data_IF_589637202444
#
_entry.id   IF_589637202444
#
_cell.length_a   1.000
_cell.length_b   1.000
_cell.length_c   1.000
_cell.angle_alpha   90.00
_cell.angle_beta   90.00
_cell.angle_gamma   90.00
#
_symmetry.space_group_name_H-M   'P 1'
#
loop_
_entity.id
_entity.type
_entity.pdbx_description
1 polymer ?
#
# COMPACT_ATOMS: atom_id res chain seq x y z
N UNK A 1 16.88 -18.45 6.76
CA UNK A 1 16.70 -17.81 5.57
C UNK A 1 15.12 -18.37 4.47
N UNK A 2 13.60 -18.11 4.68
CA UNK A 2 13.03 -18.76 3.94
C UNK A 2 12.84 -18.17 2.99
N UNK A 3 12.97 -18.70 1.66
CA UNK A 3 12.98 -18.69 0.50
C UNK A 3 11.44 -18.31 -0.39
N UNK A 4 10.70 -17.61 -0.44
CA UNK A 4 9.19 -17.34 -0.81
C UNK A 4 9.67 -17.83 -2.37
N UNK A 5 9.10 -18.99 -2.70
CA UNK A 5 8.76 -19.50 -3.88
C UNK A 5 7.52 -18.83 -4.75
N UNK A 6 8.14 -17.15 -5.18
CA UNK A 6 7.34 -16.36 -5.84
C UNK A 6 7.74 -16.78 -7.58
N UNK A 7 6.71 -17.76 -8.05
CA UNK A 7 6.75 -17.80 -9.58
C UNK A 7 7.19 -16.42 -10.63
N UNK A 8 7.90 -16.42 -11.01
CA UNK A 8 8.84 -15.24 -11.90
C UNK A 8 7.74 -14.81 -12.73
N UNK A 9 7.10 -13.53 -12.22
CA UNK A 9 5.95 -12.99 -13.46
C UNK A 9 7.28 -12.59 -14.38
N UNK A 10 6.34 -12.78 -15.41
CA UNK A 10 7.35 -12.09 -16.77
C UNK A 10 6.48 -11.25 -16.92
N UNK A 11 7.02 -10.30 -18.29
CA UNK A 11 6.60 -9.53 -19.00
C UNK A 11 4.95 -9.98 -19.82
N UNK A 12 5.32 -11.03 -20.33
CA UNK A 12 4.39 -12.09 -21.03
C UNK A 12 3.19 -12.37 -20.80
N UNK A 13 2.82 -12.26 -19.54
CA UNK A 13 1.74 -12.75 -18.45
C UNK A 13 0.74 -11.25 -18.55
N UNK A 14 1.44 -10.56 -18.86
CA UNK A 14 0.82 -8.55 -18.72
C UNK A 14 0.39 -8.63 -20.14
N UNK A 15 -0.71 -9.05 -20.54
CA UNK A 15 -1.07 -8.41 -21.57
C UNK A 15 -2.18 -7.41 -22.19
N UNK A 16 -2.51 -6.42 -20.65
CA UNK A 16 -3.23 -5.85 -20.78
C UNK A 16 -2.76 -4.76 -19.71
N UNK A 17 -3.32 -3.68 -20.01
CA UNK A 17 -2.97 -2.17 -18.99
C UNK A 17 -2.96 -2.55 -17.59
N UNK A 18 -1.79 -2.52 -17.07
CA UNK A 18 -1.64 -2.96 -15.63
C UNK A 18 -1.98 -1.50 -14.39
N UNK A 19 -2.49 -1.65 -13.20
CA UNK A 19 -2.21 -1.11 -11.79
C UNK A 19 -1.51 -1.78 -10.81
N UNK A 20 -0.45 -0.83 -10.62
CA UNK A 20 0.05 -1.33 -9.00
C UNK A 20 -0.25 -0.79 -8.36
N UNK A 21 -0.59 -1.64 -7.47
CA UNK A 21 -1.01 -1.06 -5.86
C UNK A 21 0.17 -1.16 -4.79
N UNK A 22 0.19 -0.44 -4.22
CA UNK A 22 1.63 -0.25 -3.31
C UNK A 22 0.54 -0.05 -2.05
N UNK A 23 0.70 -1.05 -1.22
CA UNK A 23 -0.08 -1.47 0.18
C UNK A 23 1.00 -0.32 1.30
N UNK A 24 0.63 -0.26 2.29
CA UNK A 24 1.43 0.88 3.23
C UNK A 24 2.22 -0.50 3.57
N UNK A 25 4.08 0.47 3.84
CA UNK A 25 4.63 -0.37 4.65
C UNK A 25 5.61 -1.38 3.80
N UNK A 26 5.74 -1.01 2.30
CA UNK A 26 7.17 -1.81 1.80
C UNK A 26 6.61 -2.45 0.49
N UNK A 27 5.41 -3.42 0.87
CA UNK A 27 4.82 -3.83 -0.05
C UNK A 27 3.90 -3.63 -1.04
N UNK A 28 4.57 -4.14 -2.31
CA UNK A 28 4.25 -3.93 -3.85
C UNK A 28 3.61 -4.72 -4.26
N UNK A 29 1.95 -4.54 -4.83
CA UNK A 29 1.32 -5.61 -5.07
C UNK A 29 0.55 -5.34 -6.71
N UNK A 30 0.96 -6.07 -7.91
CA UNK A 30 0.51 -5.47 -9.10
C UNK A 30 -0.70 -6.41 -9.49
N UNK A 31 -2.01 -4.95 -10.04
CA UNK A 31 -3.14 -5.41 -9.70
C UNK A 31 -3.61 -5.61 -12.08
N UNK A 32 -4.00 -6.44 -12.84
CA UNK A 32 -3.55 -6.33 -14.03
C UNK A 32 -5.02 -7.59 -14.42
N UNK A 33 -5.38 -7.04 -15.54
CA UNK A 33 -6.32 -7.96 -16.57
C UNK A 33 -5.45 -8.84 -17.56
N UNK A 34 -6.23 -10.26 -16.84
CA UNK A 34 -5.54 -11.41 -17.76
C UNK A 34 -6.46 -11.68 -19.30
N UNK A 35 -5.57 -12.34 -20.02
CA UNK A 35 -6.56 -12.86 -21.24
C UNK A 35 -7.74 -13.07 -21.25
N UNK A 36 -8.74 -13.03 -20.29
CA UNK A 36 -10.00 -13.56 -20.03
C UNK A 36 -10.72 -12.68 -19.36
N UNK A 37 -10.22 -10.96 -19.49
CA UNK A 37 -10.44 -10.33 -18.53
C UNK A 37 -10.72 -10.28 -17.38
N UNK A 38 -10.16 -11.05 -16.35
CA UNK A 38 -10.07 -11.71 -15.11
C UNK A 38 -8.98 -10.95 -14.12
N UNK A 39 -9.55 -10.23 -13.39
CA UNK A 39 -8.34 -9.54 -12.30
C UNK A 39 -7.72 -10.08 -12.06
N UNK A 40 -6.40 -10.23 -12.08
CA UNK A 40 -5.14 -11.24 -10.95
C UNK A 40 -4.87 -10.03 -10.40
N UNK A 41 -3.93 -10.54 -9.43
CA UNK A 41 -3.10 -9.68 -8.44
C UNK A 41 -1.86 -11.09 -7.99
N UNK A 42 -0.77 -10.38 -8.27
CA UNK A 42 0.24 -11.01 -7.65
C UNK A 42 1.09 -10.20 -6.40
N UNK A 43 1.86 -11.29 -5.30
CA UNK A 43 2.55 -9.84 -4.55
C UNK A 43 4.26 -9.96 -5.32
N UNK A 44 4.90 -8.42 -6.18
CA UNK A 44 5.65 -8.55 -6.45
C UNK A 44 6.93 -8.60 -4.99
N UNK A 45 6.77 -7.86 -3.93
CA UNK A 45 8.04 -7.98 -2.96
C UNK A 45 7.52 -6.95 -1.56
N UNK A 46 8.00 -7.29 -0.73
CA UNK A 46 7.84 -6.70 0.53
C UNK A 46 9.56 -5.90 0.81
N UNK A 47 10.13 -4.87 0.58
CA UNK A 47 11.48 -4.69 0.88
C UNK A 47 11.65 -3.95 2.42
N UNK A 48 12.62 -4.07 2.65
CA UNK A 48 12.96 -3.39 4.20
C UNK A 48 13.96 -2.09 3.51
N UNK A 49 13.68 -0.98 3.76
CA UNK A 49 14.21 -0.06 3.57
C UNK A 49 15.00 0.93 5.00
N UNK A 50 16.13 0.24 4.75
CA UNK A 50 17.24 0.90 6.00
C UNK A 50 16.93 2.15 6.09
N UNK A 51 16.94 3.13 4.68
CA UNK A 51 17.30 4.70 4.40
C UNK A 51 15.88 5.39 5.11
N UNK A 52 15.96 6.47 5.56
CA UNK A 52 14.87 7.13 5.53
C UNK A 52 13.79 6.90 4.60
N UNK A 53 12.65 6.79 5.05
CA UNK A 53 11.59 6.70 4.00
C UNK A 53 10.98 8.25 3.94
N UNK A 54 11.82 9.43 3.16
CA UNK A 54 11.33 10.00 2.37
C UNK A 54 11.06 9.90 0.86
N UNK A 55 10.19 10.73 0.47
CA UNK A 55 9.48 10.68 -0.62
C UNK A 55 10.47 10.07 -1.80
N UNK A 56 11.74 10.44 -1.79
CA UNK A 56 12.41 10.39 -2.52
C UNK A 56 13.23 8.72 -3.17
N UNK A 57 13.62 8.40 -1.57
CA UNK A 57 14.12 7.21 -1.21
C UNK A 57 12.60 6.31 -1.92
N UNK A 58 11.37 6.57 -1.09
CA UNK A 58 10.37 5.38 -2.00
C UNK A 58 10.07 5.62 -3.91
N UNK A 59 10.13 7.22 -3.97
CA UNK A 59 10.00 7.21 -5.94
C UNK A 59 11.17 6.50 -6.45
N UNK A 60 12.02 6.30 -5.58
CA UNK A 60 13.49 5.56 -6.56
C UNK A 60 13.04 3.94 -6.65
N UNK A 61 13.35 3.70 -4.99
CA UNK A 61 12.99 1.80 -4.61
C UNK A 61 11.70 1.79 -5.21
N UNK A 62 10.29 2.11 -6.09
CA UNK A 62 9.49 2.11 -6.85
C UNK A 62 9.79 1.61 -7.87
N UNK A 63 10.43 2.29 -8.53
CA UNK A 63 10.89 2.22 -10.06
C UNK A 63 12.34 1.08 -10.05
N UNK A 64 13.07 0.97 -8.99
CA UNK A 64 13.98 -0.50 -8.90
C UNK A 64 12.67 -1.61 -8.61
N UNK A 65 11.93 -1.41 -8.61
CA UNK A 65 10.50 -2.76 -8.02
C UNK A 65 10.33 -2.79 -9.02
N UNK A 66 9.67 -1.86 -10.19
CA UNK A 66 9.33 -2.67 -11.05
C UNK A 66 10.46 -3.00 -12.39
N UNK A 67 11.75 -2.40 -12.44
CA UNK A 67 12.81 -2.52 -13.25
C UNK A 67 13.33 -4.58 -12.83
N UNK A 68 14.03 -4.61 -11.78
CA UNK A 68 13.91 -5.99 -11.63
C UNK A 68 12.95 -6.87 -11.05
N UNK A 69 11.68 -6.65 -11.76
CA UNK A 69 10.56 -7.50 -11.60
C UNK A 69 10.05 -7.78 -12.87
N UNK A 70 11.28 -6.63 -14.35
CA UNK A 70 10.80 -6.22 -15.62
C UNK A 70 9.72 -5.63 -16.14
N UNK A 71 9.15 -4.97 -15.37
CA UNK A 71 7.84 -4.31 -15.33
C UNK A 71 8.52 -3.04 -16.45
N UNK A 72 7.43 -3.08 -17.20
CA UNK A 72 7.32 -1.46 -18.23
C UNK A 72 6.67 -0.53 -17.13
N UNK A 73 7.13 1.04 -16.69
CA UNK A 73 6.60 2.09 -16.11
C UNK A 73 5.46 2.38 -16.88
N UNK A 74 5.65 2.52 -18.20
CA UNK A 74 4.57 3.03 -19.14
C UNK A 74 3.41 2.16 -19.56
N UNK A 75 3.57 1.17 -18.75
CA UNK A 75 2.36 0.11 -18.58
C UNK A 75 1.80 0.07 -17.48
N UNK A 76 2.07 0.69 -16.35
CA UNK A 76 1.80 1.29 -15.08
C UNK A 76 0.51 2.48 -15.17
N UNK A 77 -0.41 2.30 -15.43
CA UNK A 77 -2.05 3.25 -15.17
C UNK A 77 -2.03 4.26 -14.18
N UNK A 78 -1.78 3.30 -12.91
CA UNK A 78 -1.95 3.84 -11.96
C UNK A 78 -1.49 3.40 -10.20
N UNK A 79 -1.09 4.11 -9.25
CA UNK A 79 -0.42 3.50 -7.84
C UNK A 79 -1.68 4.09 -7.21
N UNK A 80 -1.55 2.88 -6.68
CA UNK A 80 -2.62 2.91 -5.07
C UNK A 80 -2.27 2.83 -3.85
N UNK A 81 -2.38 3.89 -3.17
CA UNK A 81 -1.76 4.00 -1.94
C UNK A 81 -2.00 4.61 -0.52
N UNK A 82 -1.49 4.34 0.58
CA UNK A 82 -2.29 5.43 1.65
C UNK A 82 -1.74 6.98 1.73
N UNK A 83 -2.66 7.57 2.81
CA UNK A 83 -1.87 9.16 2.35
C UNK A 83 -0.95 9.30 3.69
N UNK A 84 0.17 8.15 3.71
CA UNK A 84 1.39 9.18 3.88
C UNK A 84 2.29 10.14 3.45
N UNK A 85 2.59 10.86 3.57
CA UNK A 85 2.76 12.63 3.38
C UNK A 85 4.15 12.00 2.47
N UNK A 86 5.26 10.76 2.34
CA UNK A 86 6.44 10.57 1.85
C UNK A 86 5.87 9.37 0.45
N UNK A 87 4.94 8.94 0.45
CA UNK A 87 4.50 7.87 -0.53
C UNK A 87 3.64 8.59 -1.64
N UNK A 88 2.96 9.60 -0.68
CA UNK A 88 2.36 10.67 -1.58
C UNK A 88 3.21 11.66 -2.39
N UNK A 89 4.26 12.32 -2.10
CA UNK A 89 5.41 12.71 -2.36
C UNK A 89 5.93 11.83 -3.51
N UNK A 90 6.54 10.63 -2.96
CA UNK A 90 6.82 9.73 -4.35
C UNK A 90 6.01 9.42 -5.27
N UNK A 91 4.74 9.74 -5.55
CA UNK A 91 3.90 9.46 -6.41
C UNK A 91 4.29 10.73 -7.32
N UNK A 92 4.10 11.80 -6.52
CA UNK A 92 4.32 12.96 -7.30
C UNK A 92 5.63 13.26 -8.06
N UNK A 93 6.76 12.53 -7.72
CA UNK A 93 7.93 12.78 -8.06
C UNK A 93 8.32 12.08 -9.34
N UNK A 94 7.38 10.85 -8.95
CA UNK A 94 7.52 9.93 -10.27
C UNK A 94 6.47 10.01 -11.49
N UNK A 95 5.74 11.51 -10.83
CA UNK A 95 4.63 11.49 -11.74
C UNK A 95 3.47 10.30 -12.63
N UNK A 96 2.87 9.75 -11.47
CA UNK A 96 2.32 8.21 -11.23
C UNK A 96 1.51 8.74 -10.69
N UNK A 97 0.12 8.20 -11.60
CA UNK A 97 -1.62 8.60 -11.11
C UNK A 97 -1.97 8.17 -9.84
N UNK A 98 -2.01 8.40 -8.67
CA UNK A 98 -2.45 8.15 -7.09
C UNK A 98 -3.64 7.74 -6.94
N UNK A 99 -4.19 6.91 -6.51
CA UNK A 99 -5.36 6.39 -5.78
C UNK A 99 -5.22 6.48 -4.31
N UNK A 100 -6.08 6.93 -3.68
CA UNK A 100 -5.92 7.31 -2.40
C UNK A 100 -6.44 5.14 -1.95
N UNK A 101 -5.64 4.97 -0.98
CA UNK A 101 -6.51 3.56 -0.28
C UNK A 101 -7.82 3.88 0.24
N UNK A 102 -8.66 2.90 0.08
CA UNK A 102 -10.72 3.31 0.41
C UNK A 102 -10.41 2.95 1.93
N UNK A 103 -9.68 1.90 2.13
CA UNK A 103 -9.56 1.38 3.44
C UNK A 103 -9.25 2.09 4.00
N UNK A 104 -7.90 2.78 3.72
CA UNK A 104 -7.32 4.02 4.66
C UNK A 104 -8.45 5.35 5.14
N UNK A 105 -9.33 5.61 3.84
CA UNK A 105 -10.45 6.87 3.76
C UNK A 105 -11.49 6.41 4.28
N UNK A 106 -11.95 5.61 4.42
CA UNK A 106 -12.78 5.10 5.44
C UNK A 106 -12.84 4.98 6.67
N UNK A 107 -11.28 4.27 7.07
CA UNK A 107 -10.88 4.15 8.45
C UNK A 107 -10.36 5.89 8.93
N UNK A 108 -9.88 7.22 8.18
CA UNK A 108 -10.36 8.19 8.69
C UNK A 108 -11.74 8.49 8.52
N UNK A 109 -12.62 8.80 7.90
CA UNK A 109 -13.74 8.79 8.17
C UNK A 109 -14.73 8.07 9.34
N UNK A 110 -14.67 6.79 9.90
CA UNK A 110 -14.95 6.52 11.20
C UNK A 110 -14.25 7.04 11.94
N UNK A 111 -13.25 7.29 12.16
CA UNK A 111 -12.02 7.96 13.28
C UNK A 111 -13.01 9.15 13.43
N UNK A 112 -12.92 10.54 12.65
CA UNK A 112 -13.97 11.36 12.40
C UNK A 112 -15.52 11.55 13.40
N UNK A 113 -15.87 10.60 12.76
CA UNK A 113 -17.67 9.93 13.62
C UNK A 113 -17.14 9.75 15.15
N UNK A 114 -16.18 8.91 15.87
CA UNK A 114 -15.76 8.74 16.50
C UNK A 114 -15.39 10.02 17.62
N UNK A 115 -15.20 11.16 16.88
CA UNK A 115 -14.87 12.01 17.58
C UNK A 115 -15.91 12.87 18.04
N UNK A 116 -17.54 12.47 17.70
CA UNK A 116 -18.76 13.45 18.80
C UNK A 116 -18.26 13.29 19.85
N UNK A 117 -18.57 13.73 20.87
CA UNK A 117 -18.60 13.91 22.41
C UNK A 117 -19.03 13.03 23.05
N UNK A 118 -20.11 12.44 22.09
CA UNK A 118 -20.91 11.19 22.99
C UNK A 118 -20.39 10.03 22.61
N UNK A 119 -19.95 9.62 21.98
CA UNK A 119 -19.29 8.12 21.26
C UNK A 119 -17.81 8.13 21.40
N UNK A 120 -17.24 9.69 22.04
CA UNK A 120 -15.86 9.75 22.62
C UNK A 120 -15.70 9.28 23.97
N UNK A 121 -16.95 9.99 24.76
CA UNK A 121 -17.37 9.62 26.00
C UNK A 121 -17.23 8.10 26.39
N UNK A 122 -17.77 7.81 25.39
CA UNK A 122 -18.14 5.84 25.54
C UNK A 122 -16.67 4.79 25.21
N UNK A 123 -16.30 5.47 24.24
CA UNK A 123 -14.64 5.12 23.81
C UNK A 123 -13.95 5.18 24.76
N UNK A 124 -13.76 6.15 25.85
CA UNK A 124 -12.56 6.71 26.85
C UNK A 124 -13.27 5.44 27.92
N UNK A 125 -14.63 5.56 28.24
CA UNK A 125 -14.71 4.45 29.76
C UNK A 125 -14.32 2.86 29.07
N UNK A 126 -14.70 2.69 28.25
CA UNK A 126 -14.02 1.33 27.27
C UNK A 126 -12.86 1.09 27.79
N UNK A 127 -12.43 2.43 27.32
CA UNK A 127 -10.74 2.36 27.07
C UNK A 127 -10.03 2.24 28.38
N UNK A 128 -10.55 2.58 29.79
CA UNK A 128 -10.16 2.37 31.21
C UNK A 128 -10.39 1.51 31.45
N UNK A 129 -11.48 0.56 31.00
CA UNK A 129 -11.61 -0.64 31.51
C UNK A 129 -10.56 -1.69 31.08
N UNK A 130 -10.56 -1.67 29.77
CA UNK A 130 -9.15 -2.41 29.35
C UNK A 130 -7.86 -2.13 29.71
N UNK A 131 -7.60 -1.05 29.96
CA UNK A 131 -6.04 -0.31 30.79
C UNK A 131 -5.86 -1.09 32.35
N UNK A 132 -6.89 -1.12 32.98
CA UNK A 132 -6.74 -2.00 33.96
C UNK A 132 -6.41 -3.31 33.70
N UNK A 133 -6.95 -4.28 32.58
CA UNK A 133 -6.52 -5.88 32.38
C UNK A 133 -4.79 -5.38 31.71
N UNK A 134 -4.94 -4.29 31.49
CA UNK A 134 -3.25 -4.36 30.85
C UNK A 134 -1.86 -4.67 31.82
N UNK A 135 -2.66 -3.98 32.94
CA UNK A 135 -1.40 -3.63 34.16
C UNK A 135 -1.83 -4.79 35.36
N UNK A 136 -2.33 -6.24 34.68
CA UNK A 136 -2.83 -7.43 35.71
C UNK A 136 -1.90 -8.20 35.37
N UNK A 137 -0.46 -8.13 34.89
CA UNK A 137 0.79 -9.38 34.40
C UNK A 137 1.31 -9.65 35.47
#
# INVERSE_FOLDING_TARGET
>A
MAAVSSSRMTTQDVTGPGSIQVTSNNRTSPHYLGQHWNLTSKHLQTVFFPDHHTGENLAAGLKDTLDSWGLQEEKQICLTTDNGSNIVKASELNEWQRLQCFGHRLHLAVNCGLKDDRIDRAVRVCKRVVSVFSYSW
#
